data_IF_212436644743
#
_entry.id   IF_212436644743
#
_cell.length_a   1.000
_cell.length_b   1.000
_cell.length_c   1.000
_cell.angle_alpha   90.00
_cell.angle_beta   90.00
_cell.angle_gamma   90.00
#
_symmetry.space_group_name_H-M   'P 1'
#
loop_
_entity.id
_entity.type
_entity.pdbx_description
1 polymer ?
#
# COMPACT_ATOMS: atom_id res chain seq x y z
N UNK A 1 49.15 1.86 -41.97
CA UNK A 1 48.23 2.54 -41.01
C UNK A 1 47.78 1.28 -39.81
N UNK A 2 48.09 0.98 -38.97
CA UNK A 2 48.68 0.02 -37.88
C UNK A 2 47.46 0.25 -36.65
N UNK A 3 46.59 0.06 -36.63
CA UNK A 3 45.70 -0.09 -35.18
C UNK A 3 45.96 -0.56 -34.21
N UNK A 4 46.51 -0.15 -33.12
CA UNK A 4 46.64 -0.95 -31.86
C UNK A 4 45.74 -1.04 -31.06
N UNK A 5 44.95 -2.92 -31.37
CA UNK A 5 43.89 -2.75 -29.96
C UNK A 5 44.77 -3.70 -28.40
N UNK A 6 43.86 -2.36 -27.74
CA UNK A 6 44.80 -2.37 -26.54
C UNK A 6 43.70 -3.75 -26.15
N UNK A 7 44.37 -4.81 -25.72
CA UNK A 7 43.75 -6.14 -25.47
C UNK A 7 43.11 -5.76 -23.64
N UNK A 8 42.36 -5.67 -23.47
CA UNK A 8 42.20 -5.48 -21.50
C UNK A 8 42.56 -7.04 -20.93
N UNK A 9 43.38 -6.79 -19.94
CA UNK A 9 44.16 -7.92 -18.96
C UNK A 9 43.31 -8.81 -18.71
N UNK A 10 43.58 -10.34 -18.47
CA UNK A 10 42.64 -10.95 -17.84
C UNK A 10 42.76 -10.45 -15.92
N UNK A 11 43.89 -10.23 -15.58
CA UNK A 11 44.19 -9.74 -14.27
C UNK A 11 43.26 -8.57 -13.94
N UNK A 12 43.39 -7.44 -14.83
CA UNK A 12 42.36 -6.21 -14.54
C UNK A 12 40.99 -6.81 -14.27
N UNK A 13 40.42 -7.60 -15.24
CA UNK A 13 38.50 -8.18 -15.79
C UNK A 13 38.57 -8.93 -14.19
N UNK A 14 39.81 -9.62 -13.43
CA UNK A 14 39.52 -10.36 -12.66
C UNK A 14 39.28 -9.73 -11.80
N UNK A 15 40.08 -7.86 -11.19
CA UNK A 15 40.00 -7.47 -10.16
C UNK A 15 38.44 -6.45 -10.07
N UNK A 16 38.42 -6.32 -11.24
CA UNK A 16 36.31 -5.72 -12.13
C UNK A 16 35.62 -6.59 -10.92
N UNK A 17 35.35 -7.43 -10.84
CA UNK A 17 34.38 -8.72 -10.94
C UNK A 17 34.59 -9.04 -9.26
N UNK A 18 35.60 -8.78 -9.17
CA UNK A 18 36.25 -9.25 -6.78
C UNK A 18 35.60 -7.53 -6.40
N UNK A 19 35.45 -6.51 -7.06
CA UNK A 19 35.26 -5.23 -6.35
C UNK A 19 33.61 -5.13 -6.80
N UNK A 20 33.42 -5.17 -7.46
CA UNK A 20 31.76 -5.61 -7.84
C UNK A 20 31.11 -6.47 -6.99
N UNK A 21 31.73 -7.60 -6.46
CA UNK A 21 31.15 -8.67 -5.53
C UNK A 21 31.13 -7.97 -4.28
N UNK A 22 32.14 -7.88 -3.35
CA UNK A 22 32.38 -6.88 -2.29
C UNK A 22 31.25 -5.76 -2.32
N UNK A 23 31.20 -4.48 -3.20
CA UNK A 23 29.98 -3.72 -2.96
C UNK A 23 28.44 -4.39 -3.51
N UNK A 24 28.49 -5.45 -3.93
CA UNK A 24 27.25 -6.14 -4.10
C UNK A 24 26.44 -6.85 -3.19
N UNK A 25 27.89 -7.45 -2.34
CA UNK A 25 27.16 -7.89 -1.09
C UNK A 25 26.71 -7.48 0.23
N UNK A 26 27.09 -5.86 0.16
CA UNK A 26 26.84 -5.09 1.35
C UNK A 26 25.60 -3.93 0.53
N UNK A 27 25.53 -3.87 -0.86
CA UNK A 27 24.45 -3.23 -0.87
C UNK A 27 22.83 -3.87 -1.55
N UNK A 28 23.16 -4.93 -1.75
CA UNK A 28 21.90 -5.71 -2.14
C UNK A 28 21.01 -5.53 -0.79
N UNK A 29 21.76 -6.37 0.48
CA UNK A 29 20.13 -6.48 1.46
C UNK A 29 20.06 -4.94 2.02
N UNK A 30 20.65 -4.12 2.34
CA UNK A 30 20.16 -2.50 2.44
C UNK A 30 19.22 -2.13 1.23
N UNK A 31 19.21 -2.19 -0.01
CA UNK A 31 18.22 -1.86 -1.05
C UNK A 31 17.31 -2.80 -1.13
N UNK A 32 17.28 -4.12 -0.54
CA UNK A 32 16.23 -5.00 -0.12
C UNK A 32 15.31 -4.35 0.98
N UNK A 33 15.95 -3.74 2.10
CA UNK A 33 14.69 -2.96 3.23
C UNK A 33 14.56 -1.91 2.60
N UNK A 34 15.22 -0.70 1.97
CA UNK A 34 14.91 0.16 1.29
C UNK A 34 13.31 -0.24 0.28
N UNK A 35 13.52 -1.12 -0.59
CA UNK A 35 12.21 -1.30 -1.39
C UNK A 35 11.06 -1.80 -0.44
N UNK A 36 10.81 -2.78 0.54
CA UNK A 36 10.13 -2.65 1.37
C UNK A 36 9.24 -2.07 2.25
N UNK A 37 10.22 -1.43 2.62
CA UNK A 37 9.90 0.15 3.78
C UNK A 37 8.82 1.07 2.51
N UNK A 38 9.39 1.26 1.24
CA UNK A 38 8.86 2.16 0.29
C UNK A 38 7.51 1.75 -0.49
N UNK A 39 7.89 0.00 -0.62
CA UNK A 39 6.36 -0.35 -0.41
C UNK A 39 5.20 -0.70 0.84
N UNK A 40 5.77 -0.24 1.77
CA UNK A 40 5.02 -0.05 2.97
C UNK A 40 4.29 1.48 3.25
N UNK A 41 4.83 2.42 2.66
CA UNK A 41 5.03 3.74 2.78
C UNK A 41 3.62 3.53 1.52
N UNK A 42 3.77 3.02 0.24
CA UNK A 42 3.13 3.32 -0.79
C UNK A 42 2.01 2.72 -0.15
N UNK A 43 1.46 2.05 0.42
CA UNK A 43 0.10 0.91 0.66
C UNK A 43 -0.58 2.10 2.04
N UNK A 44 0.36 2.26 2.35
CA UNK A 44 -0.45 3.38 3.39
C UNK A 44 -0.70 4.46 2.76
N UNK A 45 0.06 5.17 2.39
CA UNK A 45 -0.24 6.53 1.95
C UNK A 45 -1.67 6.09 0.79
N UNK A 46 -2.14 5.11 -0.09
CA UNK A 46 -3.15 4.74 -0.66
C UNK A 46 -4.19 4.59 -0.69
N UNK A 47 -4.20 4.19 1.11
CA UNK A 47 -5.06 3.31 2.11
C UNK A 47 -5.65 5.26 2.74
N UNK A 48 -4.94 5.40 3.17
CA UNK A 48 -5.04 7.53 3.52
C UNK A 48 -5.77 8.16 2.18
N UNK A 49 -5.31 8.34 1.48
CA UNK A 49 -5.78 8.99 0.08
C UNK A 49 -6.90 8.72 -0.06
N UNK A 50 -7.34 6.85 0.00
CA UNK A 50 -8.42 6.44 -0.53
C UNK A 50 -9.18 6.50 0.15
N UNK A 51 -9.22 6.39 1.71
CA UNK A 51 -10.23 6.18 2.68
C UNK A 51 -10.75 8.69 2.46
N UNK A 52 -9.57 9.26 2.09
CA UNK A 52 -10.14 10.74 2.21
C UNK A 52 -11.28 10.58 0.63
N UNK A 53 -10.34 10.43 -0.45
CA UNK A 53 -11.41 9.93 -1.50
C UNK A 53 -12.79 9.30 -1.32
N UNK A 54 -13.17 8.31 -0.51
CA UNK A 54 -14.51 7.83 -0.40
C UNK A 54 -15.53 8.65 0.37
N UNK A 55 -14.48 10.01 1.47
CA UNK A 55 -15.21 10.60 2.21
C UNK A 55 -16.04 12.06 1.29
N UNK A 56 -14.73 12.40 0.22
CA UNK A 56 -15.42 13.36 -0.62
C UNK A 56 -16.19 13.05 -1.37
N UNK A 57 -16.14 11.57 -1.55
CA UNK A 57 -17.13 11.05 -2.89
C UNK A 57 -18.21 10.76 -2.62
N UNK A 58 -18.44 10.39 -1.10
CA UNK A 58 -19.35 10.76 0.06
C UNK A 58 -20.29 11.82 0.75
N UNK A 59 -19.53 13.16 0.21
CA UNK A 59 -19.71 14.23 0.22
C UNK A 59 -20.53 15.04 -0.68
N UNK A 60 -20.07 14.90 -2.00
CA UNK A 60 -20.06 15.53 -3.51
C UNK A 60 -21.47 15.02 -4.24
N UNK A 61 -21.41 13.17 -3.56
CA UNK A 61 -22.74 12.37 -4.54
C UNK A 61 -23.63 12.54 -3.53
N UNK A 62 -23.97 12.46 -2.32
CA UNK A 62 -24.81 12.21 -1.15
C UNK A 62 -24.79 11.14 -1.10
N UNK A 63 -23.94 10.16 -1.72
CA UNK A 63 -24.43 9.01 -1.38
C UNK A 63 -22.95 7.77 -1.15
N UNK A 64 -23.30 6.82 -1.15
CA UNK A 64 -22.16 5.60 -1.17
C UNK A 64 -22.43 4.62 -2.31
N UNK A 65 -21.19 4.42 -3.12
CA UNK A 65 -21.49 3.46 -4.19
C UNK A 65 -20.77 1.92 -3.01
N UNK A 66 -21.47 0.74 -3.72
CA UNK A 66 -21.63 -0.82 -3.15
C UNK A 66 -19.34 -0.64 -3.44
N UNK A 67 -18.96 -0.23 -4.17
CA UNK A 67 -17.83 -0.29 -4.99
C UNK A 67 -17.03 0.61 -5.03
N UNK A 68 -15.75 0.01 -3.77
CA UNK A 68 -14.98 1.26 -3.66
C UNK A 68 -13.59 1.48 -4.50
N UNK A 69 -13.95 0.64 -5.57
CA UNK A 69 -13.18 1.57 -6.92
C UNK A 69 -13.40 2.51 -7.31
N UNK A 70 -14.77 2.84 -7.14
CA UNK A 70 -15.48 3.37 -8.39
C UNK A 70 -15.39 5.07 -7.21
N UNK A 71 -15.15 4.70 -5.84
CA UNK A 71 -14.94 6.00 -5.13
C UNK A 71 -13.83 6.09 -4.47
N UNK A 72 -13.46 5.68 -5.03
CA UNK A 72 -11.40 5.45 -4.52
C UNK A 72 -10.42 5.46 -5.79
N UNK A 73 -9.98 6.37 -6.65
CA UNK A 73 -8.50 5.88 -7.21
C UNK A 73 -6.92 5.04 -6.36
N UNK A 74 -7.28 5.47 -4.95
CA UNK A 74 -6.40 5.20 -4.07
C UNK A 74 -6.31 3.47 -3.98
N UNK A 75 -7.72 3.36 -3.77
CA UNK A 75 -7.86 1.90 -3.43
C UNK A 75 -7.85 1.11 -4.79
N UNK A 76 -8.46 1.49 -6.16
CA UNK A 76 -8.65 0.89 -7.31
C UNK A 76 -7.36 0.66 -7.49
N UNK A 77 -5.77 1.73 -7.24
CA UNK A 77 -4.65 1.05 -7.72
C UNK A 77 -3.85 0.16 -6.47
N UNK A 78 -4.21 -0.45 -5.22
CA UNK A 78 -3.66 -1.09 -5.21
C UNK A 78 -4.70 -2.62 -5.17
N UNK A 79 -5.83 -2.36 -5.37
CA UNK A 79 -6.46 -3.68 -6.65
C UNK A 79 -5.78 -4.02 -7.65
N UNK A 80 -5.53 -2.98 -8.50
CA UNK A 80 -4.08 -3.40 -9.96
C UNK A 80 -3.12 -3.89 -9.47
N UNK A 81 -2.13 -3.29 -8.34
CA UNK A 81 -1.00 -3.50 -8.02
C UNK A 81 -1.16 -4.87 -7.82
N UNK A 82 -2.68 -5.51 -7.17
CA UNK A 82 -2.56 -7.10 -6.16
C UNK A 82 -2.31 -6.52 -4.74
N UNK A 83 -2.05 -5.14 -4.54
CA UNK A 83 -1.94 -5.26 -2.86
C UNK A 83 -3.55 -5.05 -2.12
N UNK A 84 -4.61 -5.21 -2.81
CA UNK A 84 -5.71 -5.46 -2.21
C UNK A 84 -6.53 -6.48 -3.18
N UNK A 85 -7.56 -6.60 -2.36
CA UNK A 85 -8.39 -7.56 -2.71
C UNK A 85 -10.22 -7.12 -2.19
N UNK A 86 -10.98 -6.21 -3.22
CA UNK A 86 -12.32 -6.25 -2.79
C UNK A 86 -13.14 -7.74 -2.36
N UNK A 87 -13.75 -7.34 -1.44
CA UNK A 87 -14.80 -7.96 -0.76
C UNK A 87 -16.30 -7.96 -0.53
N UNK A 88 -17.18 -8.54 -0.52
CA UNK A 88 -18.43 -7.92 -0.13
C UNK A 88 -19.10 -7.02 -1.23
N UNK A 89 -18.94 -7.49 -2.38
CA UNK A 89 -19.33 -7.18 -3.80
C UNK A 89 -18.67 -5.47 -4.27
N UNK A 90 -17.75 -5.36 -3.15
CA UNK A 90 -16.92 -4.09 -3.44
C UNK A 90 -17.05 -3.35 -2.51
N UNK A 91 -17.40 -3.61 -1.55
CA UNK A 91 -17.69 -2.66 -0.04
C UNK A 91 -16.39 -2.72 0.83
N UNK A 92 -15.61 -3.83 0.93
CA UNK A 92 -14.48 -3.74 0.94
C UNK A 92 -13.46 -3.98 0.90
N UNK A 93 -12.71 -3.53 1.25
CA UNK A 93 -11.28 -3.84 0.53
C UNK A 93 -9.70 -4.20 1.78
N UNK A 94 -9.50 -5.40 1.22
CA UNK A 94 -8.65 -6.48 2.14
C UNK A 94 -7.31 -6.14 1.65
N UNK A 95 -6.31 -5.03 2.45
CA UNK A 95 -5.07 -4.67 1.97
C UNK A 95 -3.70 -5.94 2.66
N UNK A 96 -3.43 -6.60 1.56
CA UNK A 96 -2.27 -7.36 1.79
C UNK A 96 -0.95 -6.92 2.23
N UNK A 97 -0.30 -7.66 2.97
CA UNK A 97 1.46 -7.22 3.35
C UNK A 97 1.80 -8.65 3.13
N UNK A 98 3.22 -8.83 3.12
CA UNK A 98 3.62 -9.89 3.38
C UNK A 98 3.21 -10.88 3.27
N UNK A 99 3.24 -11.88 3.93
CA UNK A 99 2.16 -13.19 4.12
C UNK A 99 0.80 -12.84 4.38
N UNK A 100 0.21 -12.24 4.82
CA UNK A 100 -1.01 -11.74 5.04
C UNK A 100 -1.99 -11.00 4.03
N UNK A 101 -3.23 -11.43 4.03
CA UNK A 101 -3.88 -11.26 3.46
C UNK A 101 -5.05 -9.76 3.71
N UNK A 102 -5.39 -10.50 5.28
CA UNK A 102 -6.48 -9.11 5.11
C UNK A 102 -5.63 -8.37 6.51
N UNK A 103 -4.44 -7.43 6.13
CA UNK A 103 -3.60 -6.67 7.07
C UNK A 103 -3.93 -5.35 7.55
N UNK A 104 -4.71 -4.94 6.05
CA UNK A 104 -5.31 -4.02 6.72
C UNK A 104 -6.92 -4.02 5.96
N UNK A 105 -8.14 -3.63 6.54
CA UNK A 105 -9.59 -3.71 6.20
C UNK A 105 -10.21 -2.37 6.20
N UNK A 106 -10.45 -2.09 4.97
CA UNK A 106 -11.23 -0.71 4.66
C UNK A 106 -12.40 -1.24 4.31
N UNK A 107 -13.15 -0.89 5.13
CA UNK A 107 -15.35 -1.22 4.75
C UNK A 107 -16.34 -0.05 4.89
N UNK A 108 -16.52 0.10 4.02
CA UNK A 108 -17.73 1.46 4.28
C UNK A 108 -18.78 0.31 4.31
N UNK A 109 -19.81 0.59 5.35
CA UNK A 109 -21.02 0.00 6.16
C UNK A 109 -21.55 0.78 5.72
N UNK A 110 -22.93 0.46 4.88
CA UNK A 110 -24.02 1.82 4.39
C UNK A 110 -25.20 1.50 4.85
N UNK A 111 -25.63 2.09 6.26
CA UNK A 111 -26.86 1.51 6.78
C UNK A 111 -28.21 2.46 6.54
N UNK A 112 -28.86 2.08 7.00
CA UNK A 112 -30.61 2.63 6.33
C UNK A 112 -30.32 4.76 7.14
N UNK A 113 -29.74 4.87 8.15
CA UNK A 113 -29.73 5.92 8.28
C UNK A 113 -28.38 6.81 8.25
N UNK A 114 -27.19 6.10 8.56
CA UNK A 114 -25.86 6.42 8.65
C UNK A 114 -25.06 5.77 7.83
N UNK A 115 -24.31 6.25 6.52
CA UNK A 115 -23.30 5.21 6.15
C UNK A 115 -21.76 5.88 7.05
N UNK A 116 -21.07 4.75 7.33
CA UNK A 116 -19.28 5.03 7.94
C UNK A 116 -18.46 4.25 7.05
N UNK A 117 -17.43 4.82 6.85
CA UNK A 117 -16.26 4.19 6.59
C UNK A 117 -15.46 3.99 8.15
N UNK A 118 -14.88 2.32 8.05
CA UNK A 118 -14.16 2.00 8.78
C UNK A 118 -13.14 1.57 8.48
N UNK A 119 -11.75 1.55 9.12
CA UNK A 119 -10.54 0.98 8.62
C UNK A 119 -10.05 0.33 9.80
N UNK A 120 -9.99 -0.68 9.67
CA UNK A 120 -10.05 -1.92 10.82
C UNK A 120 -8.73 -2.52 10.75
N UNK A 121 -8.14 -3.64 11.77
CA UNK A 121 -6.98 -4.34 11.23
C UNK A 121 -7.03 -5.65 11.68
N UNK A 122 -6.61 -6.17 10.52
CA UNK A 122 -6.56 -7.76 10.55
C UNK A 122 -5.62 -8.45 11.62
N UNK A 123 -5.51 -9.68 10.96
CA UNK A 123 -4.59 -10.26 12.26
C UNK A 123 -2.75 -10.53 11.73
N UNK A 124 -2.37 -9.96 11.80
CA UNK A 124 -1.16 -9.79 11.52
C UNK A 124 0.25 -10.90 11.15
N UNK A 125 -0.27 -11.94 12.45
CA UNK A 125 -0.18 -13.58 12.26
C UNK A 125 1.67 -13.35 12.25
N UNK A 126 2.02 -12.61 13.29
CA UNK A 126 3.33 -12.61 13.42
C UNK A 126 4.56 -11.41 12.25
N UNK A 127 3.89 -11.20 11.37
CA UNK A 127 4.69 -10.87 9.99
C UNK A 127 4.68 -9.29 10.17
N UNK A 128 5.90 -9.01 10.28
CA UNK A 128 6.68 -7.59 10.64
C UNK A 128 6.19 -6.52 9.70
N UNK A 129 6.40 -7.16 8.58
CA UNK A 129 5.50 -5.80 7.36
C UNK A 129 4.77 -5.59 7.59
N UNK A 130 3.46 -6.31 8.05
CA UNK A 130 2.18 -5.94 8.50
C UNK A 130 1.94 -5.46 9.41
N UNK A 131 2.81 -5.44 10.47
CA UNK A 131 2.53 -4.80 11.64
C UNK A 131 3.50 -3.22 11.98
N UNK A 132 4.49 -3.39 11.30
CA UNK A 132 4.71 -2.19 10.49
C UNK A 132 3.74 -1.62 9.92
N UNK A 133 2.96 -1.60 8.56
CA UNK A 133 2.15 -1.00 8.13
C UNK A 133 0.67 -0.30 9.01
N UNK A 134 0.24 -1.68 9.86
CA UNK A 134 -0.45 -1.02 10.76
C UNK A 134 -0.24 -0.05 11.80
N UNK A 135 1.28 0.19 12.27
CA UNK A 135 1.90 1.20 13.37
C UNK A 135 1.39 2.26 11.90
N UNK A 136 1.41 2.40 11.06
CA UNK A 136 1.67 3.72 10.13
C UNK A 136 0.46 4.28 9.85
N UNK A 137 -1.20 3.20 10.30
CA UNK A 137 -2.07 3.73 10.18
C UNK A 137 -2.90 3.95 11.33
N UNK A 138 -3.05 5.00 12.04
CA UNK A 138 -4.11 5.96 13.32
C UNK A 138 -5.40 5.12 12.74
N UNK A 139 -5.45 4.41 13.07
CA UNK A 139 -7.44 3.86 13.42
C UNK A 139 -8.10 4.30 14.32
N UNK A 140 -7.47 5.28 15.15
CA UNK A 140 -8.34 5.56 16.25
C UNK A 140 -8.76 7.06 15.61
N UNK A 141 -8.94 6.71 14.21
CA UNK A 141 -9.51 8.02 13.79
C UNK A 141 -11.33 7.52 12.74
N UNK A 142 -10.88 6.32 13.33
CA UNK A 142 -12.21 5.59 12.61
C UNK A 142 -13.06 5.09 13.53
N UNK A 143 -14.19 4.90 13.45
CA UNK A 143 -15.21 4.73 12.16
C UNK A 143 -15.69 6.54 11.62
N UNK A 144 -15.22 6.95 10.56
CA UNK A 144 -15.26 8.38 10.42
C UNK A 144 -17.44 8.11 9.69
N UNK A 145 -18.19 9.03 10.07
CA UNK A 145 -19.03 8.85 9.35
C UNK A 145 -19.13 9.35 8.18
N UNK A 146 -19.92 9.19 7.38
CA UNK A 146 -19.84 9.17 5.99
C UNK A 146 -20.89 10.44 5.71
N UNK A 147 -21.89 10.04 5.91
CA UNK A 147 -23.35 10.40 5.97
C UNK A 147 -24.62 10.17 7.34
N UNK A 148 -25.19 11.54 7.89
CA UNK A 148 -25.95 11.78 8.68
C UNK A 148 -25.39 12.54 9.49
N UNK A 149 -26.53 13.60 9.97
CA UNK A 149 -26.43 14.72 10.92
C UNK A 149 -25.30 14.97 11.92
N UNK A 150 -24.25 15.32 11.31
CA UNK A 150 -23.02 16.59 11.65
C UNK A 150 -23.41 18.20 12.20
N UNK A 151 -24.41 17.93 11.26
CA UNK A 151 -25.33 19.70 12.25
C UNK A 151 -26.43 18.99 12.45
N UNK A 152 -26.15 19.43 13.70
CA UNK A 152 -27.73 19.97 14.78
C UNK A 152 -28.15 21.30 14.25
N UNK A 153 -28.79 21.25 13.78
CA UNK A 153 -30.01 23.23 14.13
C UNK A 153 -30.02 23.40 15.44
#
# INVERSE_FOLDING_TARGET
MKRSHSAFTMIELVFVIVILGILAAVAIPKLAATRDDAKISKIAMNIMSGAAEIAEYATSHAAVDDNLSVMSNGISSLVDSGDAVLKDDGSKAEVKMGSVSDCVIVEVASGEQEDNLTVSFGDANGDSKCSHLQSAIDASKYPMKLRGTSVNY
#
